data_IF_305848544379
#
_entry.id   IF_305848544379
#
_cell.length_a   1.000
_cell.length_b   1.000
_cell.length_c   1.000
_cell.angle_alpha   90.00
_cell.angle_beta   90.00
_cell.angle_gamma   90.00
#
_symmetry.space_group_name_H-M   'P 1'
#
loop_
_entity.id
_entity.type
_entity.pdbx_description
1 polymer ?
#
# COMPACT_ATOMS: atom_id res chain seq x y z
N UNK A 1 4.16 -8.20 7.82
CA UNK A 1 3.45 -7.15 8.54
C UNK A 1 2.12 -7.15 8.29
N UNK A 2 1.26 -6.57 9.03
CA UNK A 2 -0.45 -6.82 8.70
C UNK A 2 -1.04 -6.17 7.76
N UNK A 3 -0.20 -4.94 7.31
CA UNK A 3 -0.66 -4.40 5.95
C UNK A 3 -0.24 -5.07 4.84
N UNK A 4 0.72 -5.88 4.43
CA UNK A 4 0.69 -6.44 3.50
C UNK A 4 -0.10 -8.21 3.36
N UNK A 5 -0.90 -8.49 4.11
CA UNK A 5 -1.67 -9.33 4.03
C UNK A 5 -3.35 -8.80 3.90
N UNK A 6 -3.25 -7.45 3.97
CA UNK A 6 -4.15 -6.92 3.64
C UNK A 6 -4.53 -6.22 2.16
N UNK A 7 -3.18 -6.25 1.43
CA UNK A 7 -2.76 -5.47 0.63
C UNK A 7 -3.11 -6.50 -0.98
N UNK A 8 -3.77 -5.87 -2.03
CA UNK A 8 -3.74 -6.72 -3.14
C UNK A 8 -2.49 -6.38 -4.30
N UNK A 9 -2.33 -7.76 -4.37
CA UNK A 9 -0.57 -8.13 -5.13
C UNK A 9 -0.48 -7.76 -6.51
N UNK A 10 -1.91 -7.10 -7.29
CA UNK A 10 -1.93 -6.55 -8.41
C UNK A 10 -2.38 -4.69 -8.38
N UNK A 11 -2.83 -3.91 -7.63
CA UNK A 11 -2.55 -2.84 -7.56
C UNK A 11 -2.17 -2.27 -6.37
N UNK A 12 -1.09 -3.21 -5.48
CA UNK A 12 -0.60 -2.56 -4.14
C UNK A 12 -1.22 -1.59 -3.65
N UNK A 13 -2.38 -2.11 -3.45
CA UNK A 13 -3.30 -0.94 -2.15
C UNK A 13 -4.51 -2.22 -1.62
N UNK A 14 -4.94 -1.01 -0.60
CA UNK A 14 -5.84 -2.09 0.48
C UNK A 14 -6.82 -2.29 -0.91
N UNK A 15 -7.21 -3.79 -0.06
CA UNK A 15 -8.24 -4.80 -1.16
C UNK A 15 -9.34 -3.61 -0.91
N UNK A 16 -9.99 -3.35 -2.06
CA UNK A 16 -11.80 -3.01 -2.33
C UNK A 16 -12.02 -4.00 -2.95
N UNK A 17 -13.37 -4.17 -2.50
CA UNK A 17 -14.79 -5.44 -2.67
C UNK A 17 -13.51 -6.33 -3.15
N UNK A 18 -12.76 -7.52 -1.97
CA UNK A 18 -12.36 -8.44 -2.09
C UNK A 18 -12.90 -9.64 -2.86
N UNK A 19 -12.46 -10.39 -3.84
CA UNK A 19 -12.71 -11.77 -4.22
C UNK A 19 -11.73 -12.60 -4.44
N UNK A 20 -12.08 -14.32 -3.78
CA UNK A 20 -11.27 -15.27 -3.99
C UNK A 20 -11.29 -15.71 -4.97
N UNK A 21 -10.44 -16.40 -5.56
CA UNK A 21 -10.28 -17.75 -6.70
C UNK A 21 -10.05 -18.69 -5.84
N UNK A 22 -10.34 -19.80 -6.97
CA UNK A 22 -10.58 -21.11 -6.83
C UNK A 22 -8.95 -21.30 -6.17
N UNK A 23 -7.88 -21.16 -6.18
CA UNK A 23 -6.39 -21.29 -4.99
C UNK A 23 -6.60 -20.55 -4.19
N UNK A 24 -7.73 -20.12 -3.98
CA UNK A 24 -7.83 -19.43 -2.56
C UNK A 24 -7.25 -18.43 -2.23
N UNK A 25 -6.18 -17.43 -3.40
CA UNK A 25 -5.65 -16.13 -3.52
C UNK A 25 -6.96 -14.75 -3.63
N UNK A 26 -6.55 -14.16 -2.86
CA UNK A 26 -7.41 -12.59 -2.73
C UNK A 26 -6.70 -11.23 -3.86
N UNK A 27 -7.55 -11.12 -4.74
CA UNK A 27 -7.47 -9.54 -5.47
C UNK A 27 -9.13 -8.82 -5.30
N UNK A 28 -8.64 -7.37 -5.20
CA UNK A 28 -9.80 -6.83 -5.65
C UNK A 28 -10.71 -6.92 -6.44
N UNK A 29 -12.02 -6.91 -6.58
CA UNK A 29 -12.29 -7.23 -7.84
C UNK A 29 -11.91 -6.80 -9.31
N UNK A 30 -12.42 -5.56 -9.66
CA UNK A 30 -11.72 -4.79 -10.67
C UNK A 30 -10.64 -5.04 -10.85
N UNK A 31 -9.40 -5.62 -10.22
CA UNK A 31 -8.21 -5.72 -10.64
C UNK A 31 -8.10 -7.29 -11.19
N UNK A 32 -8.60 -8.46 -10.76
CA UNK A 32 -8.85 -9.56 -11.54
C UNK A 32 -9.90 -9.76 -12.11
N UNK A 33 -10.75 -8.86 -12.77
CA UNK A 33 -11.32 -8.82 -13.98
C UNK A 33 -10.61 -8.39 -14.75
N UNK A 34 -9.88 -7.10 -14.93
CA UNK A 34 -8.68 -6.79 -15.28
C UNK A 34 -7.89 -7.55 -15.57
N UNK A 35 -7.14 -7.74 -14.94
CA UNK A 35 -6.42 -9.28 -15.53
C UNK A 35 -6.42 -10.50 -16.23
N UNK A 36 -8.10 -10.35 -16.24
CA UNK A 36 -8.57 -11.90 -17.16
C UNK A 36 -9.44 -11.06 -18.21
N UNK A 37 -9.39 -9.88 -18.28
CA UNK A 37 -10.20 -9.03 -19.30
C UNK A 37 -10.33 -10.18 -20.94
N UNK A 38 -8.94 -10.37 -21.21
CA UNK A 38 -8.94 -10.13 -22.83
C UNK A 38 -8.40 -11.74 -22.88
N UNK A 39 -8.22 -13.33 -21.66
CA UNK A 39 -8.57 -13.99 -21.90
C UNK A 39 -9.61 -14.50 -21.74
N UNK A 40 -9.86 -16.04 -22.59
CA UNK A 40 -10.91 -16.69 -23.01
C UNK A 40 -10.99 -18.07 -22.67
N UNK A 41 -9.57 -18.79 -22.61
CA UNK A 41 -9.61 -20.90 -21.59
C UNK A 41 -8.75 -20.66 -20.91
N UNK A 42 -7.90 -20.01 -20.27
CA UNK A 42 -6.96 -20.10 -19.42
C UNK A 42 -6.61 -18.61 -18.62
N UNK A 43 -7.22 -18.61 -17.68
CA UNK A 43 -7.44 -17.72 -16.19
C UNK A 43 -5.89 -18.20 -15.16
N UNK A 44 -4.53 -17.18 -15.52
CA UNK A 44 -3.66 -18.02 -14.86
C UNK A 44 -3.93 -16.85 -13.35
N UNK A 45 -3.56 -17.08 -11.92
CA UNK A 45 -3.51 -16.81 -10.76
C UNK A 45 -2.30 -15.36 -10.89
N UNK A 46 -2.48 -14.06 -10.73
CA UNK A 46 -1.71 -13.14 -11.10
C UNK A 46 -0.46 -13.25 -9.50
N UNK A 47 -0.88 -14.27 -8.62
CA UNK A 47 0.11 -14.47 -7.48
C UNK A 47 1.03 -15.60 -7.81
N UNK A 48 0.05 -17.03 -7.70
CA UNK A 48 0.53 -18.20 -8.13
C UNK A 48 0.45 -19.02 -9.58
N UNK A 49 0.50 -18.05 -10.45
CA UNK A 49 0.21 -18.56 -11.82
C UNK A 49 -0.57 -19.98 -12.00
N UNK A 50 -1.23 -20.72 -10.40
CA UNK A 50 -2.21 -21.81 -11.32
C UNK A 50 -3.33 -21.21 -12.32
N UNK A 51 -3.35 -22.34 -12.91
CA UNK A 51 -4.56 -21.89 -14.68
C UNK A 51 -5.84 -22.67 -14.15
N UNK A 52 -6.81 -21.49 -14.53
CA UNK A 52 -8.41 -21.84 -14.33
C UNK A 52 -9.12 -21.93 -15.53
N UNK A 53 -9.89 -23.02 -15.96
CA UNK A 53 -10.19 -23.03 -17.01
C UNK A 53 -11.63 -22.20 -16.94
N UNK A 54 -12.13 -21.68 -15.69
CA UNK A 54 -13.32 -21.01 -16.05
C UNK A 54 -13.07 -19.39 -14.84
N UNK A 55 -14.19 -18.42 -15.09
CA UNK A 55 -14.24 -17.00 -13.78
C UNK A 55 -14.92 -17.69 -12.57
N UNK A 56 -13.84 -17.80 -11.98
CA UNK A 56 -14.56 -18.23 -10.41
C UNK A 56 -14.32 -17.27 -9.40
N UNK A 57 -15.04 -16.44 -9.07
CA UNK A 57 -15.20 -15.30 -7.94
C UNK A 57 -15.85 -15.45 -6.88
N UNK A 58 -15.28 -15.63 -5.73
CA UNK A 58 -16.18 -15.97 -4.21
C UNK A 58 -15.92 -14.25 -3.45
N UNK A 59 -16.78 -13.43 -3.52
CA UNK A 59 -16.69 -12.37 -2.52
C UNK A 59 -16.27 -12.97 -1.01
N UNK A 60 -15.52 -11.97 -0.71
CA UNK A 60 -14.64 -12.08 0.57
C UNK A 60 -14.67 -10.79 1.36
N UNK A 61 -16.08 -10.38 1.74
CA UNK A 61 -16.31 -10.04 3.06
C UNK A 61 -15.29 -9.97 4.51
N UNK A 62 -15.10 -10.77 4.80
CA UNK A 62 -14.38 -10.27 6.21
C UNK A 62 -13.17 -10.33 5.73
N UNK A 63 -12.36 -10.62 4.42
CA UNK A 63 -11.05 -9.75 4.01
C UNK A 63 -11.42 -8.03 4.01
N UNK A 64 -12.57 -7.90 3.31
CA UNK A 64 -13.59 -6.90 3.07
C UNK A 64 -13.12 -5.52 4.35
N UNK A 65 -13.64 -5.91 5.51
CA UNK A 65 -14.33 -5.62 6.84
C UNK A 65 -12.53 -5.49 7.70
N UNK A 66 -11.75 -6.55 7.16
CA UNK A 66 -10.38 -6.44 7.73
C UNK A 66 -9.49 -5.80 7.37
N UNK A 67 -9.40 -5.84 6.11
CA UNK A 67 -8.95 -4.12 5.32
C UNK A 67 -9.03 -2.97 5.71
N UNK A 68 -10.30 -2.56 5.48
CA UNK A 68 -10.91 -1.26 5.89
C UNK A 68 -10.47 -1.01 7.67
N UNK A 69 -10.10 -2.11 8.46
CA UNK A 69 -10.04 -1.64 9.93
C UNK A 69 -7.95 -1.02 9.89
N UNK A 70 -8.09 -2.40 9.38
CA UNK A 70 -6.20 -1.92 8.84
C UNK A 70 -6.24 -0.78 8.27
N UNK A 71 -6.61 -0.63 7.28
CA UNK A 71 -6.37 0.78 6.12
C UNK A 71 -7.26 2.06 7.73
N UNK A 72 -7.86 2.03 8.17
CA UNK A 72 -7.97 3.31 9.67
C UNK A 72 -7.05 2.75 10.52
N UNK A 73 -6.70 2.01 10.68
CA UNK A 73 -5.81 1.70 11.81
C UNK A 73 -4.17 2.76 11.56
N UNK A 74 -4.03 2.27 10.25
CA UNK A 74 -2.76 2.67 9.51
C UNK A 74 -2.86 4.58 9.39
N UNK A 75 -4.07 4.94 8.39
CA UNK A 75 -4.36 5.94 8.86
C UNK A 75 -4.29 6.86 10.00
N UNK A 76 -5.01 6.73 10.76
CA UNK A 76 -5.10 6.80 12.51
C UNK A 76 -3.34 7.18 12.56
N UNK A 77 -2.46 5.97 12.54
CA UNK A 77 -1.11 6.00 12.81
C UNK A 77 -0.41 7.04 12.16
N UNK A 78 -0.65 7.29 10.77
CA UNK A 78 -0.30 8.27 10.02
C UNK A 78 -0.73 9.72 10.62
N UNK A 79 -1.83 10.16 10.55
CA UNK A 79 -2.03 11.33 11.34
C UNK A 79 -2.22 11.56 12.76
N UNK A 80 -2.12 10.61 14.33
CA UNK A 80 -0.78 11.16 15.06
C UNK A 80 0.86 11.05 15.03
N UNK A 81 0.94 10.32 13.95
CA UNK A 81 2.76 10.27 13.58
C UNK A 81 2.23 12.39 13.27
N UNK A 82 1.95 12.54 12.45
CA UNK A 82 1.81 14.33 11.91
C UNK A 82 1.94 14.95 12.74
N UNK A 83 0.62 14.88 13.71
CA UNK A 83 0.23 15.69 15.08
C UNK A 83 1.14 15.57 15.72
N UNK A 84 2.45 14.73 16.12
CA UNK A 84 3.26 14.44 17.17
C UNK A 84 4.55 14.62 16.53
N UNK A 85 4.71 15.39 15.50
CA UNK A 85 6.03 15.41 14.64
C UNK A 85 7.41 14.73 13.63
N UNK A 86 6.47 13.47 13.88
CA UNK A 86 6.82 11.56 13.51
C UNK A 86 6.58 11.68 12.28
N UNK A 87 7.49 11.29 10.94
CA UNK A 87 7.55 10.50 10.08
C UNK A 87 6.77 9.32 10.16
N UNK A 88 5.64 9.35 9.11
CA UNK A 88 4.74 8.47 9.44
C UNK A 88 5.47 6.62 8.59
N UNK A 89 6.04 6.92 7.90
CA UNK A 89 7.39 5.90 7.50
C UNK A 89 8.22 5.61 8.48
N UNK A 90 9.25 5.97 8.93
CA UNK A 90 10.31 5.26 9.79
C UNK A 90 9.66 5.80 11.22
N UNK A 91 9.12 6.32 11.83
CA UNK A 91 8.40 7.01 13.13
C UNK A 91 9.37 7.51 14.05
N UNK A 92 10.28 8.38 13.23
CA UNK A 92 11.40 9.11 13.24
C UNK A 92 11.11 10.62 13.57
N UNK A 93 11.41 11.69 14.34
CA UNK A 93 11.12 12.66 14.82
C UNK A 93 11.16 13.39 13.09
N UNK A 94 10.21 14.58 12.73
CA UNK A 94 10.68 15.33 11.61
C UNK A 94 11.46 16.33 12.02
N UNK A 95 12.84 16.99 11.78
CA UNK A 95 13.36 17.66 11.99
C UNK A 95 14.26 18.51 11.01
N UNK A 96 13.87 17.90 10.11
CA UNK A 96 14.67 18.16 8.57
C UNK A 96 13.49 18.55 7.65
N UNK A 97 14.04 19.58 6.82
CA UNK A 97 13.24 19.77 5.60
C UNK A 97 13.89 20.17 3.81
N UNK A 98 13.30 19.16 3.35
CA UNK A 98 14.14 19.23 1.78
C UNK A 98 13.32 20.29 0.77
N UNK A 99 14.54 20.76 0.45
CA UNK A 99 13.94 21.95 -0.35
C UNK A 99 13.66 21.93 -1.43
N UNK A 100 13.68 20.17 -2.14
CA UNK A 100 13.24 20.29 -3.11
C UNK A 100 11.90 19.94 -3.40
N UNK A 101 11.29 19.09 -2.37
CA UNK A 101 10.26 18.31 -2.51
C UNK A 101 9.36 19.54 -1.27
N UNK A 102 9.74 20.63 -0.84
CA UNK A 102 9.06 21.32 0.09
C UNK A 102 8.47 20.77 1.29
N UNK A 103 8.82 19.60 1.83
CA UNK A 103 8.44 19.10 2.82
C UNK A 103 9.15 18.62 4.13
N UNK A 104 8.76 18.58 5.18
CA UNK A 104 9.77 18.00 6.35
C UNK A 104 9.81 16.31 6.18
N UNK A 105 11.17 16.32 6.95
CA UNK A 105 11.26 14.94 6.62
C UNK A 105 11.84 14.25 7.71
N UNK A 106 12.14 13.11 7.95
CA UNK A 106 13.31 12.49 9.13
C UNK A 106 14.58 12.02 8.73
N UNK A 107 15.49 11.80 9.60
CA UNK A 107 16.66 11.70 9.28
C UNK A 107 17.12 10.34 8.53
N UNK A 108 15.96 9.57 8.47
CA UNK A 108 15.84 8.07 7.62
C UNK A 108 15.80 8.62 6.45
N UNK A 109 14.26 9.19 5.89
CA UNK A 109 13.99 9.81 4.68
C UNK A 109 15.42 10.51 4.11
N UNK A 110 16.37 11.33 4.76
CA UNK A 110 16.77 11.51 4.19
C UNK A 110 17.85 11.15 3.91
N UNK A 111 18.40 10.09 4.21
CA UNK A 111 19.48 9.09 3.87
C UNK A 111 19.09 8.18 2.66
N UNK A 112 17.81 7.67 2.96
CA UNK A 112 16.86 7.14 1.17
C UNK A 112 17.58 7.27 0.03
N UNK A 113 16.94 6.61 -1.15
CA UNK A 113 17.42 7.00 -2.38
C UNK A 113 17.01 7.81 -3.25
N UNK A 114 15.30 8.01 -2.48
CA UNK A 114 14.54 9.47 -2.78
C UNK A 114 15.29 10.63 -2.66
N UNK A 115 15.41 10.95 -0.96
CA UNK A 115 16.28 12.48 -0.44
C UNK A 115 17.35 12.39 -0.69
N UNK A 116 18.56 11.42 -0.62
CA UNK A 116 19.95 11.52 -0.71
C UNK A 116 20.19 12.68 -1.74
N UNK A 117 19.88 12.72 -2.74
CA UNK A 117 20.37 14.26 -4.09
C UNK A 117 19.79 15.49 -3.83
N UNK A 118 18.46 15.25 -2.70
CA UNK A 118 18.03 16.64 -2.48
C UNK A 118 18.65 17.50 -1.35
N UNK A 119 18.41 18.80 -1.38
CA UNK A 119 19.25 19.67 -0.47
C UNK A 119 18.09 19.60 0.52
N UNK A 120 18.66 19.25 1.77
CA UNK A 120 18.32 19.18 2.93
C UNK A 120 18.85 19.93 4.10
N UNK A 121 17.51 20.78 5.25
CA UNK A 121 18.80 21.58 5.79
C UNK A 121 17.47 21.40 7.59
N UNK A 122 17.62 21.80 8.23
CA UNK A 122 17.41 21.53 9.69
C UNK A 122 15.79 22.43 9.42
N UNK A 123 14.97 21.95 10.28
CA UNK A 123 13.46 22.67 10.35
C UNK A 123 13.97 24.24 10.55
N UNK A 124 14.81 24.70 11.49
CA UNK A 124 14.76 25.82 11.84
C UNK A 124 15.66 26.07 11.32
N UNK A 125 16.27 26.30 10.21
CA UNK A 125 16.63 27.03 9.40
C UNK A 125 16.01 27.00 7.89
N UNK A 126 15.15 27.08 7.61
CA UNK A 126 14.01 26.34 6.37
C UNK A 126 13.44 28.27 6.50
N UNK A 127 13.76 28.97 6.86
CA UNK A 127 13.23 30.49 7.20
C UNK A 127 13.18 31.00 5.31
#
# INVERSE_FOLDING_TARGET
NLQDEATCSVCLEFFKDPVSIECGHNFCRACIVKSWKDLEMDFPCPQCREVFQQKSFRPNRQLANMSEIISQFALRGAKGAEEDGLCVKHREALKLYCKDDRRTICVVCDRSREHRPHAVVPVDEAS
#
